data_IF_380287317185
#
_entry.id   IF_380287317185
#
_cell.length_a   1.000
_cell.length_b   1.000
_cell.length_c   1.000
_cell.angle_alpha   90.00
_cell.angle_beta   90.00
_cell.angle_gamma   90.00
#
_symmetry.space_group_name_H-M   'P 1'
#
loop_
_entity.id
_entity.type
_entity.pdbx_description
1 polymer ?
#
# COMPACT_ATOMS: atom_id res chain seq x y z
N UNK A 1 -13.20 -25.56 2.68
CA UNK A 1 -13.30 -24.90 3.82
C UNK A 1 -12.52 -23.64 4.33
N UNK A 2 -11.46 -23.21 3.92
CA UNK A 2 -10.40 -22.56 3.49
C UNK A 2 -11.00 -20.49 3.14
N UNK A 3 -11.74 -21.43 1.71
CA UNK A 3 -13.06 -20.49 1.12
C UNK A 3 -13.50 -19.00 1.70
N UNK A 4 -14.24 -19.31 2.90
CA UNK A 4 -15.13 -18.69 3.22
C UNK A 4 -14.28 -18.05 5.08
N UNK A 5 -13.26 -18.33 5.18
CA UNK A 5 -12.58 -17.70 6.35
C UNK A 5 -11.93 -16.89 5.85
N UNK A 6 -11.89 -15.25 6.91
CA UNK A 6 -10.79 -14.22 7.07
C UNK A 6 -9.29 -14.96 7.08
N UNK A 7 -8.40 -14.12 7.17
CA UNK A 7 -7.22 -14.42 6.98
C UNK A 7 -6.78 -14.10 8.33
N UNK A 8 -7.56 -13.65 9.21
CA UNK A 8 -7.24 -13.34 10.60
C UNK A 8 -7.91 -14.55 11.29
N UNK A 9 -8.85 -15.26 11.03
CA UNK A 9 -9.38 -16.59 10.80
C UNK A 9 -8.27 -17.50 10.74
N UNK A 10 -7.93 -18.07 9.77
CA UNK A 10 -6.86 -18.54 9.03
C UNK A 10 -5.31 -18.65 10.26
N UNK A 11 -4.70 -17.60 9.92
CA UNK A 11 -3.91 -17.35 11.34
C UNK A 11 -4.23 -17.94 12.52
N UNK A 12 -5.44 -17.75 12.95
CA UNK A 12 -5.59 -18.22 14.16
C UNK A 12 -5.40 -19.75 14.12
N UNK A 13 -6.58 -20.08 13.35
CA UNK A 13 -6.22 -22.14 12.84
C UNK A 13 -5.05 -22.62 13.09
N UNK A 14 -4.01 -22.13 11.90
CA UNK A 14 -2.45 -22.39 11.73
C UNK A 14 -2.00 -22.20 13.17
N UNK A 15 -2.00 -21.35 14.33
CA UNK A 15 -1.40 -21.00 15.64
C UNK A 15 -1.72 -22.09 16.36
N UNK A 16 -3.04 -22.37 16.13
CA UNK A 16 -4.21 -23.47 17.02
C UNK A 16 -3.40 -24.92 16.80
N UNK A 17 -2.95 -25.12 15.71
CA UNK A 17 -2.89 -26.01 15.06
C UNK A 17 -3.71 -27.01 14.15
N UNK A 18 -5.21 -26.24 14.13
CA UNK A 18 -6.56 -27.19 13.80
C UNK A 18 -6.40 -27.37 12.22
N UNK A 19 -5.28 -26.34 11.79
CA UNK A 19 -4.89 -26.20 9.88
C UNK A 19 -3.42 -25.95 9.42
N UNK A 20 -2.95 -26.88 8.90
CA UNK A 20 -1.80 -26.96 8.63
C UNK A 20 -1.07 -25.85 7.42
N UNK A 21 -0.01 -25.51 7.91
CA UNK A 21 0.89 -24.11 6.86
C UNK A 21 0.60 -24.81 4.96
N UNK A 22 0.93 -26.24 5.29
CA UNK A 22 0.48 -26.91 3.67
C UNK A 22 -0.33 -27.10 3.10
N UNK A 23 -1.53 -27.05 3.96
CA UNK A 23 -3.05 -27.27 3.30
C UNK A 23 -3.33 -25.30 3.02
N UNK A 24 -2.95 -24.56 3.78
CA UNK A 24 -3.32 -23.06 3.49
C UNK A 24 -2.26 -22.67 2.48
N UNK A 25 -1.16 -23.11 2.51
CA UNK A 25 -0.19 -23.00 0.70
C UNK A 25 -1.23 -23.26 -0.27
N UNK A 26 -1.50 -24.43 -0.39
CA UNK A 26 -2.15 -25.22 -1.13
C UNK A 26 -3.72 -24.89 -1.67
N UNK A 27 -4.15 -23.97 -0.80
CA UNK A 27 -5.18 -23.36 -1.15
C UNK A 27 -4.60 -22.02 -1.77
N UNK A 28 -4.29 -21.43 -1.30
CA UNK A 28 -3.82 -20.29 -2.09
C UNK A 28 -2.92 -20.21 -3.54
N UNK A 29 -2.20 -21.57 -3.77
CA UNK A 29 -1.57 -21.62 -4.65
C UNK A 29 -2.79 -22.54 -5.94
N UNK A 30 -4.01 -23.10 -4.91
CA UNK A 30 -4.84 -23.17 -6.12
C UNK A 30 -5.61 -22.45 -6.71
N UNK A 31 -6.13 -20.79 -6.25
CA UNK A 31 -6.51 -19.56 -6.50
C UNK A 31 -5.62 -19.27 -7.57
N UNK A 32 -4.52 -19.08 -6.86
CA UNK A 32 -3.18 -18.24 -7.97
C UNK A 32 -3.44 -19.10 -9.55
N UNK A 33 -3.20 -20.40 -9.25
CA UNK A 33 -3.39 -21.27 -10.73
C UNK A 33 -4.94 -20.86 -11.68
N UNK A 34 -5.95 -20.91 -10.85
CA UNK A 34 -7.98 -20.77 -11.36
C UNK A 34 -7.20 -18.94 -12.05
N UNK A 35 -7.54 -18.29 -10.64
CA UNK A 35 -7.97 -16.87 -11.53
C UNK A 35 -6.58 -15.95 -12.13
N UNK A 36 -5.15 -15.98 -11.28
CA UNK A 36 -4.41 -15.25 -12.05
C UNK A 36 -3.75 -15.32 -13.08
N UNK A 37 -4.24 -15.96 -14.31
CA UNK A 37 -3.96 -16.08 -15.73
C UNK A 37 -4.63 -14.94 -16.45
N UNK A 38 -6.13 -14.75 -15.52
CA UNK A 38 -7.30 -13.93 -16.43
C UNK A 38 -6.40 -12.07 -16.06
N UNK A 39 -6.25 -12.26 -14.32
CA UNK A 39 -5.86 -11.37 -13.65
C UNK A 39 -4.73 -10.35 -13.68
N UNK A 40 -3.65 -11.71 -14.05
CA UNK A 40 -2.30 -10.83 -14.17
C UNK A 40 -2.16 -10.05 -12.57
N UNK A 41 -2.24 -10.58 -11.62
CA UNK A 41 -2.02 -10.08 -10.37
C UNK A 41 -0.66 -10.03 -10.10
N UNK A 42 -0.34 -11.23 -9.47
CA UNK A 42 0.90 -11.70 -9.52
C UNK A 42 2.09 -12.08 -10.71
N UNK A 43 2.86 -11.70 -10.99
CA UNK A 43 3.99 -11.13 -11.87
C UNK A 43 5.58 -12.19 -11.78
N UNK A 44 5.48 -12.35 -10.73
CA UNK A 44 6.84 -13.15 -10.66
C UNK A 44 6.67 -14.43 -9.67
N UNK A 45 5.61 -15.15 -9.80
CA UNK A 45 6.15 -16.30 -8.77
C UNK A 45 7.04 -17.24 -8.85
N UNK A 46 7.08 -17.57 -7.35
CA UNK A 46 8.22 -19.00 -7.08
C UNK A 46 8.06 -20.20 -7.40
N UNK A 47 8.55 -21.01 -7.96
CA UNK A 47 8.23 -22.33 -8.03
C UNK A 47 7.52 -23.27 -7.27
N UNK A 48 6.18 -24.31 -7.88
CA UNK A 48 5.42 -24.47 -6.91
C UNK A 48 6.09 -25.27 -5.73
N UNK A 49 6.89 -25.82 -6.56
CA UNK A 49 7.64 -27.09 -5.55
C UNK A 49 8.52 -26.82 -4.27
N UNK A 50 9.02 -25.65 -4.74
CA UNK A 50 9.92 -24.91 -3.90
C UNK A 50 9.19 -23.50 -2.79
N UNK A 51 8.05 -23.67 -3.03
CA UNK A 51 6.82 -22.71 -2.07
C UNK A 51 6.17 -23.85 -1.09
N UNK A 52 5.67 -25.07 -1.51
CA UNK A 52 5.97 -26.34 -0.46
C UNK A 52 6.83 -26.63 0.18
N UNK A 53 7.99 -26.74 0.03
CA UNK A 53 9.05 -27.25 0.51
C UNK A 53 9.18 -26.28 1.75
N UNK A 54 9.47 -24.72 1.33
CA UNK A 54 9.59 -23.97 2.36
C UNK A 54 7.95 -23.60 3.15
N UNK A 55 6.92 -24.45 3.10
CA UNK A 55 5.58 -24.36 3.99
C UNK A 55 5.78 -25.79 4.59
N UNK A 56 6.28 -26.91 4.11
CA UNK A 56 6.27 -28.17 4.94
C UNK A 56 7.73 -27.48 5.92
N UNK A 57 8.80 -27.08 5.41
CA UNK A 57 9.71 -26.42 6.18
C UNK A 57 9.44 -26.18 7.65
N UNK A 58 8.72 -24.58 6.91
CA UNK A 58 7.96 -24.25 8.57
C UNK A 58 7.49 -24.45 9.51
N UNK A 59 6.16 -25.72 8.77
CA UNK A 59 5.39 -26.58 9.82
C UNK A 59 6.18 -27.52 10.78
N UNK A 60 7.04 -27.86 10.42
CA UNK A 60 8.27 -28.58 11.03
C UNK A 60 8.93 -27.92 11.86
N UNK A 61 9.17 -26.65 11.78
CA UNK A 61 9.99 -25.89 12.53
C UNK A 61 9.33 -25.80 13.82
N UNK A 62 10.39 -25.93 14.99
CA UNK A 62 10.13 -25.40 16.72
C UNK A 62 9.84 -23.82 17.02
N UNK A 63 10.51 -22.99 15.28
CA UNK A 63 10.06 -21.61 15.54
C UNK A 63 9.17 -20.86 14.41
N UNK A 64 8.29 -21.32 14.95
CA UNK A 64 6.37 -21.31 14.84
C UNK A 64 5.94 -19.62 15.73
N UNK A 65 6.84 -19.13 15.62
CA UNK A 65 6.76 -17.27 16.27
C UNK A 65 6.68 -16.49 15.39
N UNK A 66 5.58 -16.02 15.51
CA UNK A 66 5.27 -14.17 14.54
C UNK A 66 3.42 -14.33 14.76
N UNK A 67 3.49 -12.83 13.78
CA UNK A 67 1.90 -12.82 13.86
C UNK A 67 1.30 -13.06 12.63
N UNK A 68 1.58 -13.70 11.81
CA UNK A 68 1.31 -14.46 10.57
C UNK A 68 1.71 -15.62 9.83
N UNK A 69 2.08 -16.76 10.87
CA UNK A 69 2.60 -17.75 11.01
C UNK A 69 1.75 -18.56 9.48
N UNK A 70 3.02 -19.08 8.60
CA UNK A 70 2.87 -19.58 7.41
C UNK A 70 1.91 -18.87 6.27
N UNK A 71 1.52 -17.54 6.38
CA UNK A 71 1.01 -16.92 5.18
C UNK A 71 1.43 -16.68 4.22
N UNK A 72 0.91 -16.91 2.90
CA UNK A 72 1.88 -16.94 1.60
C UNK A 72 1.58 -15.69 1.22
N UNK A 73 2.38 -14.72 1.00
CA UNK A 73 2.73 -13.42 0.30
C UNK A 73 3.09 -12.90 -0.64
N UNK A 74 2.84 -12.20 -1.60
CA UNK A 74 3.42 -11.40 -2.86
C UNK A 74 3.38 -10.44 -2.38
N UNK A 75 5.09 -9.58 -2.99
CA UNK A 75 4.82 -8.47 -2.69
C UNK A 75 5.58 -7.30 -3.61
N UNK A 76 5.38 -6.34 -3.65
CA UNK A 76 4.75 -5.24 -4.62
C UNK A 76 6.39 -5.17 -5.30
N UNK A 77 6.30 -5.37 -6.50
CA UNK A 77 7.22 -5.73 -7.77
C UNK A 77 8.45 -3.79 -7.90
N UNK A 78 8.19 -3.18 -6.34
CA UNK A 78 9.36 -1.87 -5.98
C UNK A 78 9.84 -2.21 -4.92
N UNK A 79 9.87 -3.32 -4.60
CA UNK A 79 10.16 -3.77 -2.72
C UNK A 79 10.97 -4.88 -3.01
N UNK A 80 12.22 -4.56 -2.49
CA UNK A 80 12.80 -5.69 -2.72
C UNK A 80 12.78 -7.21 -1.49
N UNK A 81 12.63 -8.33 -2.27
CA UNK A 81 12.63 -9.13 -1.75
C UNK A 81 13.72 -10.17 -1.96
N UNK A 82 14.69 -10.37 -1.26
CA UNK A 82 15.97 -11.42 -1.70
C UNK A 82 15.45 -12.93 -2.50
N UNK A 83 15.92 -12.21 -3.83
CA UNK A 83 16.39 -14.20 -4.33
C UNK A 83 14.64 -13.60 -5.68
N UNK A 84 14.20 -12.74 -5.61
CA UNK A 84 13.28 -12.11 -6.69
C UNK A 84 13.63 -11.35 -7.52
N UNK A 85 12.63 -10.88 -8.03
CA UNK A 85 13.30 -9.93 -9.28
C UNK A 85 12.59 -8.33 -8.53
N UNK A 86 13.24 -7.42 -8.90
CA UNK A 86 12.56 -6.25 -8.45
C UNK A 86 12.59 -5.40 -9.74
N UNK A 87 11.68 -4.96 -10.66
CA UNK A 87 11.57 -4.63 -11.53
C UNK A 87 11.32 -3.01 -11.72
N UNK A 88 10.58 -2.82 -11.17
CA UNK A 88 9.98 -1.10 -11.49
C UNK A 88 8.93 -1.27 -12.57
N UNK A 89 8.58 -2.43 -12.93
CA UNK A 89 7.50 -2.35 -14.18
C UNK A 89 8.52 -2.43 -15.70
N UNK A 90 9.89 -1.97 -15.23
CA UNK A 90 10.76 -2.10 -16.63
C UNK A 90 11.39 -2.82 -17.23
N UNK A 91 11.61 -3.13 -18.75
CA UNK A 91 12.05 -4.53 -19.20
C UNK A 91 13.83 -4.51 -18.90
N UNK A 92 14.37 -3.47 -18.51
CA UNK A 92 15.75 -3.27 -18.30
C UNK A 92 16.09 -3.65 -17.12
N UNK A 93 15.52 -3.65 -16.02
CA UNK A 93 15.36 -4.14 -14.79
C UNK A 93 14.53 -5.94 -14.49
N UNK A 94 13.80 -6.19 -15.41
CA UNK A 94 13.33 -7.88 -15.34
C UNK A 94 14.43 -8.53 -15.27
N UNK A 95 15.76 -8.67 -14.79
CA UNK A 95 16.48 -9.38 -14.55
C UNK A 95 17.35 -8.90 -13.29
N UNK A 96 16.74 -8.12 -12.64
CA UNK A 96 17.48 -7.69 -11.31
C UNK A 96 16.97 -8.18 -10.49
N UNK A 97 17.68 -8.98 -9.96
CA UNK A 97 17.17 -10.08 -8.71
C UNK A 97 18.03 -9.51 -7.15
N UNK A 98 17.31 -8.78 -6.56
CA UNK A 98 17.27 -8.87 -5.02
C UNK A 98 18.06 -9.54 -4.56
N UNK A 99 19.26 -8.95 -3.83
CA UNK A 99 20.19 -9.58 -3.31
C UNK A 99 20.35 -9.48 -1.87
N UNK A 100 19.37 -8.38 -0.99
CA UNK A 100 18.74 -8.44 -0.17
C UNK A 100 17.15 -8.20 -0.14
N UNK A 101 16.67 -8.18 1.61
CA UNK A 101 15.44 -8.17 1.50
C UNK A 101 15.15 -6.44 2.08
N UNK A 102 14.35 -5.73 1.72
CA UNK A 102 13.64 -4.44 3.02
C UNK A 102 13.07 -4.99 3.86
N UNK A 103 13.73 -4.00 4.92
CA UNK A 103 12.87 -3.88 6.29
C UNK A 103 11.17 -4.68 6.63
N UNK A 104 10.67 -4.28 5.38
CA UNK A 104 9.53 -4.63 5.36
C UNK A 104 9.21 -6.67 5.35
N UNK A 105 9.89 -6.81 4.01
CA UNK A 105 10.04 -7.81 3.96
C UNK A 105 10.54 -8.93 5.10
N UNK A 106 11.65 -8.49 5.66
CA UNK A 106 12.52 -8.95 6.86
C UNK A 106 11.40 -8.96 7.85
N UNK A 107 10.39 -8.35 8.10
CA UNK A 107 9.84 -7.87 9.59
C UNK A 107 8.41 -9.10 8.80
N UNK A 108 8.21 -9.33 7.64
CA UNK A 108 6.85 -10.23 6.84
C UNK A 108 7.66 -11.74 7.17
N UNK A 109 9.32 -12.29 7.31
CA UNK A 109 9.15 -13.48 7.04
C UNK A 109 9.58 -13.44 8.60
N UNK A 110 10.33 -12.43 9.47
CA UNK A 110 10.22 -12.85 10.92
C UNK A 110 8.78 -13.20 11.78
N UNK A 111 7.60 -12.61 10.92
CA UNK A 111 6.38 -12.65 11.53
C UNK A 111 5.85 -13.90 11.06
N UNK A 112 6.34 -15.11 10.23
CA UNK A 112 6.49 -16.12 9.49
C UNK A 112 5.94 -15.93 8.05
N UNK A 113 6.10 -14.89 7.33
CA UNK A 113 5.40 -15.34 5.92
C UNK A 113 6.14 -15.91 5.06
N UNK A 114 5.50 -16.92 4.22
CA UNK A 114 6.38 -17.50 3.03
C UNK A 114 6.05 -16.55 2.20
N UNK A 115 7.22 -15.97 1.56
CA UNK A 115 7.12 -14.95 0.44
C UNK A 115 7.01 -16.21 -0.86
N UNK A 116 6.12 -15.66 -1.32
CA UNK A 116 5.90 -16.52 -2.97
C UNK A 116 5.92 -16.04 -3.89
N UNK A 117 6.24 -14.37 -3.74
CA UNK A 117 5.85 -13.85 -5.84
C UNK A 117 5.74 -12.48 -5.55
N UNK A 118 5.71 -11.46 -6.53
CA UNK A 118 5.37 -10.32 -6.60
C UNK A 118 4.37 -9.84 -7.25
N UNK A 119 3.96 -8.96 -6.49
CA UNK A 119 2.54 -8.19 -7.23
C UNK A 119 2.42 -7.04 -8.20
N UNK A 120 2.09 -6.82 -9.15
CA UNK A 120 2.07 -5.95 -10.72
C UNK A 120 1.81 -4.63 -10.31
N UNK A 121 2.51 -3.81 -10.77
CA UNK A 121 2.73 -2.29 -10.72
C UNK A 121 3.07 -1.69 -11.73
N UNK A 122 2.67 0.00 -12.23
CA UNK A 122 2.98 0.49 -13.42
C UNK A 122 4.60 0.78 -13.34
N UNK A 123 4.83 1.03 -14.65
CA UNK A 123 6.43 1.40 -14.67
C UNK A 123 6.60 2.86 -13.54
N UNK A 124 7.76 1.78 -12.71
CA UNK A 124 8.31 2.94 -11.48
C UNK A 124 7.35 3.46 -10.61
N UNK A 125 6.12 2.63 -9.98
CA UNK A 125 4.71 3.03 -9.37
C UNK A 125 4.53 4.32 -9.46
N UNK A 126 4.47 4.60 -11.32
CA UNK A 126 3.88 6.33 -11.69
C UNK A 126 3.29 5.62 -12.45
N UNK A 127 1.56 5.95 -12.04
CA UNK A 127 0.58 5.83 -12.67
C UNK A 127 -0.78 5.52 -11.88
N UNK A 128 -2.20 5.59 -11.84
CA UNK A 128 -3.78 5.46 -11.56
C UNK A 128 -3.49 4.22 -12.15
N UNK A 129 -3.23 3.26 -12.67
CA UNK A 129 -3.36 2.13 -13.48
C UNK A 129 -2.36 1.32 -13.70
N UNK A 130 -2.55 0.11 -13.11
CA UNK A 130 -1.50 -1.09 -13.02
C UNK A 130 -0.84 -1.74 -14.35
N UNK A 131 -0.58 -1.23 -15.16
CA UNK A 131 0.05 -1.27 -16.36
C UNK A 131 1.77 -1.49 -16.81
N UNK A 132 2.39 -2.17 -17.51
CA UNK A 132 3.37 -2.15 -17.60
C UNK A 132 3.90 -3.05 -18.86
N UNK A 133 5.29 -2.51 -19.83
CA UNK A 133 5.73 -3.14 -20.97
C UNK A 133 6.38 -4.49 -20.32
N UNK A 134 6.26 -5.35 -19.35
CA UNK A 134 7.15 -6.66 -18.88
C UNK A 134 5.73 -7.53 -18.56
N UNK A 135 4.79 -6.86 -18.12
CA UNK A 135 3.57 -7.90 -17.45
C UNK A 135 2.21 -7.30 -18.17
N UNK A 136 2.53 -6.70 -18.88
CA UNK A 136 1.01 -5.79 -19.37
C UNK A 136 0.28 -5.63 -18.05
N UNK A 137 -1.19 -5.15 -18.37
CA UNK A 137 -2.02 -4.81 -17.49
C UNK A 137 -2.61 -6.09 -16.61
N UNK A 138 -3.10 -5.57 -14.97
CA UNK A 138 -4.15 -5.84 -14.28
C UNK A 138 -4.91 -5.80 -14.20
N UNK A 139 -5.97 -6.60 -14.32
CA UNK A 139 -7.19 -6.80 -14.44
C UNK A 139 -7.98 -6.57 -13.29
N UNK A 140 -8.56 -5.78 -13.20
CA UNK A 140 -10.23 -5.48 -11.73
C UNK A 140 -10.86 -6.97 -11.49
N UNK A 141 -10.83 -7.35 -10.20
CA UNK A 141 -10.84 -8.62 -9.60
C UNK A 141 -12.48 -9.26 -9.69
N UNK A 142 -13.49 -7.98 -9.75
CA UNK A 142 -14.98 -7.91 -9.87
C UNK A 142 -15.29 -8.04 -11.34
N UNK A 143 -14.76 -7.14 -12.33
CA UNK A 143 -14.71 -6.86 -13.88
C UNK A 143 -13.80 -6.83 -14.48
N UNK A 144 -13.20 -7.78 -14.94
CA UNK A 144 -11.76 -7.94 -15.70
C UNK A 144 -11.83 -7.10 -17.35
N UNK A 145 -12.65 -6.01 -17.37
CA UNK A 145 -13.09 -5.18 -18.50
C UNK A 145 -12.37 -3.51 -18.09
N UNK A 146 -12.23 -3.61 -16.48
CA UNK A 146 -12.03 -2.77 -15.46
C UNK A 146 -10.58 -2.60 -15.05
N UNK A 147 -9.90 -1.23 -14.78
CA UNK A 147 -8.89 -1.11 -14.11
C UNK A 147 -8.90 -1.61 -12.70
N UNK A 148 -7.72 -2.62 -12.12
CA UNK A 148 -7.34 -2.45 -10.98
C UNK A 148 -6.97 -1.43 -10.18
N UNK A 149 -7.03 0.12 -10.75
CA UNK A 149 -6.08 1.05 -10.23
C UNK A 149 -5.02 0.98 -10.00
N UNK A 150 -4.07 1.80 -9.38
CA UNK A 150 -2.89 1.90 -9.54
C UNK A 150 -2.20 2.75 -8.20
N UNK A 151 -0.94 3.02 -7.79
CA UNK A 151 0.05 1.29 -8.46
C UNK A 151 0.37 0.22 -7.78
N UNK A 152 -0.32 -0.05 -6.55
CA UNK A 152 -0.54 -1.21 -5.99
C UNK A 152 -2.03 -1.92 -6.56
N UNK A 153 -2.24 -1.84 -7.67
CA UNK A 153 -3.15 -2.74 -8.39
C UNK A 153 -2.99 -3.68 -8.49
N UNK A 154 -2.14 -4.24 -8.44
CA UNK A 154 -1.55 -6.04 -8.34
C UNK A 154 -1.68 -6.90 -7.09
N UNK A 155 -1.64 -5.96 -5.72
CA UNK A 155 -1.53 -6.57 -4.78
C UNK A 155 -2.99 -6.81 -4.32
N UNK A 156 -4.29 -5.29 -4.94
CA UNK A 156 -5.56 -4.83 -4.65
C UNK A 156 -6.26 -6.29 -5.17
N UNK A 157 -5.66 -6.68 -6.34
CA UNK A 157 -6.23 -7.76 -7.32
C UNK A 157 -5.92 -9.15 -6.53
N UNK A 158 -4.74 -9.07 -5.81
CA UNK A 158 -4.31 -10.54 -5.72
C UNK A 158 -5.05 -10.92 -3.89
N UNK A 159 -5.84 -9.72 -3.45
CA UNK A 159 -5.89 -9.55 -2.06
C UNK A 159 -7.67 -9.83 -2.77
N UNK A 160 -8.23 -9.66 -3.79
CA UNK A 160 -9.58 -9.28 -4.02
C UNK A 160 -10.27 -10.32 -4.44
N UNK A 161 -9.25 -10.92 -5.10
CA UNK A 161 -9.47 -12.61 -5.29
C UNK A 161 -8.89 -13.79 -4.73
N UNK A 162 -8.49 -13.55 -3.35
CA UNK A 162 -8.06 -14.53 -2.26
C UNK A 162 -6.76 -15.23 -3.47
N UNK A 163 -5.78 -14.37 -3.79
CA UNK A 163 -4.44 -15.22 -4.39
C UNK A 163 -3.72 -15.25 -3.20
N UNK A 164 -3.76 -14.12 -2.17
CA UNK A 164 -3.03 -14.04 -0.95
C UNK A 164 -4.17 -13.87 -0.19
N UNK A 165 -3.67 -13.44 1.72
CA UNK A 165 -4.66 -13.39 2.58
C UNK A 165 -4.81 -11.84 2.35
N UNK A 166 -3.66 -11.12 2.63
CA UNK A 166 -3.30 -9.48 2.39
C UNK A 166 -1.82 -9.40 1.88
N UNK A 167 -2.13 -7.95 1.44
CA UNK A 167 -0.62 -7.44 0.63
C UNK A 167 0.03 -6.60 1.12
N UNK A 168 1.27 -5.67 0.87
CA UNK A 168 2.10 -4.66 1.26
C UNK A 168 1.69 -3.89 0.00
N UNK A 169 1.92 -2.24 0.01
CA UNK A 169 1.97 -1.53 -1.19
C UNK A 169 2.69 -0.52 -0.62
N UNK A 170 2.65 0.68 -1.36
CA UNK A 170 3.12 2.32 -1.11
C UNK A 170 2.15 3.12 -1.44
N UNK A 171 1.66 4.35 -0.99
CA UNK A 171 1.70 5.60 -1.59
C UNK A 171 1.65 7.09 -1.43
N UNK A 172 2.19 7.36 -2.38
CA UNK A 172 2.49 8.99 -2.89
C UNK A 172 1.56 9.70 -3.21
N UNK A 173 0.23 8.88 -4.08
CA UNK A 173 -0.18 9.69 -4.19
C UNK A 173 -1.48 9.01 -4.19
N UNK A 174 -2.07 8.00 -3.30
CA UNK A 174 -3.10 7.65 -3.08
C UNK A 174 -3.06 6.06 -3.88
N UNK A 175 -2.11 5.29 -3.86
CA UNK A 175 -1.67 4.18 -4.31
C UNK A 175 -1.90 3.03 -3.17
N UNK A 176 -2.65 3.17 -1.52
CA UNK A 176 -2.89 2.26 -0.96
C UNK A 176 -4.39 2.73 -0.79
N UNK A 177 -5.28 3.52 -1.02
CA UNK A 177 -5.89 3.84 -1.60
C UNK A 177 -7.11 3.81 -2.67
N UNK A 178 -6.33 4.33 -3.68
CA UNK A 178 -7.59 3.94 -4.76
C UNK A 178 -7.46 2.37 -5.51
N UNK A 179 -6.06 1.13 -5.36
CA UNK A 179 -6.59 0.22 -5.63
C UNK A 179 -7.34 -0.76 -5.08
N UNK A 180 -7.85 -0.58 -3.56
CA UNK A 180 -8.45 -0.92 -2.84
C UNK A 180 -9.68 -0.62 -2.90
N UNK A 181 -10.40 0.76 -3.08
CA UNK A 181 -11.40 1.30 -3.60
C UNK A 181 -11.79 0.61 -5.06
N UNK A 182 -11.07 0.45 -5.56
CA UNK A 182 -11.77 -0.12 -7.01
C UNK A 182 -11.92 -1.96 -6.76
N UNK A 183 -11.36 -2.05 -5.56
CA UNK A 183 -11.70 -3.75 -5.34
C UNK A 183 -12.36 -4.05 -4.35
N UNK A 184 -13.10 -3.14 -3.44
CA UNK A 184 -13.67 -3.21 -2.46
C UNK A 184 -13.27 -3.87 -1.02
N UNK A 185 -12.13 -3.42 -1.17
CA UNK A 185 -10.97 -3.63 -0.24
C UNK A 185 -10.71 -2.68 1.50
N UNK A 186 -10.31 -2.72 2.25
CA UNK A 186 -9.80 -1.68 3.44
C UNK A 186 -8.02 -1.79 2.61
N UNK A 187 -7.55 -0.51 2.37
CA UNK A 187 -6.78 0.19 2.23
C UNK A 187 -5.53 1.12 3.28
N UNK A 188 -4.95 1.26 4.20
CA UNK A 188 -4.32 1.55 4.95
C UNK A 188 -2.98 2.46 4.40
N UNK A 189 -2.86 3.56 4.54
CA UNK A 189 -1.52 4.88 4.49
C UNK A 189 -1.14 5.40 5.56
N UNK A 190 -0.48 4.57 6.55
CA UNK A 190 0.14 5.29 7.93
C UNK A 190 0.90 6.62 7.55
N UNK A 191 0.68 6.97 8.56
CA UNK A 191 1.69 8.13 8.98
C UNK A 191 3.38 7.60 8.72
N UNK A 192 4.13 8.56 7.77
CA UNK A 192 5.48 8.30 7.48
C UNK A 192 6.53 7.83 8.69
N UNK A 193 6.92 6.92 9.19
CA UNK A 193 7.86 6.14 10.05
C UNK A 193 6.90 5.59 10.24
N UNK A 194 5.47 4.80 10.52
CA UNK A 194 4.84 3.65 11.37
C UNK A 194 5.68 2.30 10.85
N UNK A 195 5.72 2.75 9.53
CA UNK A 195 6.33 1.33 8.63
C UNK A 195 7.57 1.88 8.46
N UNK A 196 9.06 0.97 8.94
CA UNK A 196 10.07 1.68 8.57
C UNK A 196 10.54 1.50 6.89
N UNK A 197 11.85 2.43 6.86
CA UNK A 197 11.79 2.21 5.00
C UNK A 197 13.46 2.09 5.47
N UNK A 198 14.31 1.84 4.26
CA UNK A 198 15.58 2.16 4.90
C UNK A 198 15.92 3.77 4.21
N UNK A 199 16.41 4.67 4.74
CA UNK A 199 16.75 5.66 4.92
C UNK A 199 18.09 6.40 5.08
N UNK A 200 19.02 5.61 5.20
CA UNK A 200 20.40 5.39 5.32
C UNK A 200 20.81 6.39 4.42
N UNK A 201 19.92 6.22 2.89
CA UNK A 201 20.83 7.49 2.00
C UNK A 201 19.79 8.66 1.96
N UNK A 202 21.22 9.75 2.65
CA UNK A 202 20.29 11.29 3.14
C UNK A 202 19.09 11.97 1.79
N UNK A 203 19.09 11.41 0.93
CA UNK A 203 18.66 11.72 -0.74
C UNK A 203 17.06 11.41 -0.24
N UNK A 204 17.17 10.09 0.14
CA UNK A 204 15.53 9.59 0.32
C UNK A 204 14.60 9.85 1.49
N UNK A 205 15.75 10.96 2.11
CA UNK A 205 15.06 11.42 3.73
C UNK A 205 14.15 12.77 3.37
N UNK A 206 14.42 13.39 2.31
CA UNK A 206 13.52 14.66 2.25
C UNK A 206 13.13 15.13 0.80
N UNK A 207 12.04 15.80 0.43
CA UNK A 207 10.87 15.64 1.15
C UNK A 207 10.20 14.48 1.02
N UNK A 208 9.25 14.03 2.72
CA UNK A 208 8.89 12.72 2.44
C UNK A 208 7.15 12.70 1.92
N UNK A 209 6.92 11.82 0.94
CA UNK A 209 6.07 11.95 0.31
C UNK A 209 5.14 10.81 0.28
N UNK A 210 5.55 9.91 0.60
CA UNK A 210 5.32 8.45 0.36
C UNK A 210 5.53 7.72 2.04
N UNK A 211 4.58 6.42 1.91
CA UNK A 211 4.32 5.89 2.92
C UNK A 211 4.24 4.42 2.14
N UNK A 212 4.96 3.32 3.12
CA UNK A 212 4.72 2.05 2.57
C UNK A 212 2.95 1.48 3.54
N UNK A 213 2.12 1.06 3.39
CA UNK A 213 1.29 0.44 3.80
C UNK A 213 0.48 -0.81 3.62
N UNK A 214 -0.79 -1.25 4.00
CA UNK A 214 -1.73 -2.51 3.78
C UNK A 214 -2.72 -2.62 3.22
N UNK A 215 -2.82 -3.27 2.46
CA UNK A 215 -4.42 -4.01 1.58
C UNK A 215 -5.13 -5.32 2.35
N UNK A 216 -6.24 -5.19 2.75
CA UNK A 216 -6.75 -6.59 3.50
C UNK A 216 -8.16 -6.22 3.53
N UNK A 217 -8.91 -7.67 3.18
CA UNK A 217 -10.52 -7.90 3.10
C UNK A 217 -11.43 -7.10 4.48
N UNK A 218 -10.54 -6.58 5.48
CA UNK A 218 -11.92 -6.12 6.79
C UNK A 218 -10.15 -5.17 7.87
N UNK A 219 -10.68 -4.34 8.35
CA UNK A 219 -10.20 -3.58 9.34
C UNK A 219 -8.95 -4.57 10.07
N UNK A 220 -9.60 -5.52 10.94
CA UNK A 220 -8.61 -6.14 12.00
C UNK A 220 -7.52 -7.15 11.20
N UNK A 221 -7.88 -7.51 9.88
CA UNK A 221 -6.93 -7.94 8.93
C UNK A 221 -5.54 -6.91 8.66
N UNK A 222 -6.53 -5.74 8.46
CA UNK A 222 -5.26 -4.66 8.03
C UNK A 222 -4.38 -4.52 9.86
N UNK A 223 -5.09 -4.19 11.06
CA UNK A 223 -4.54 -4.43 11.88
C UNK A 223 -3.54 -5.25 12.18
N UNK A 224 -3.98 -6.80 12.32
CA UNK A 224 -2.42 -7.65 12.12
C UNK A 224 -1.49 -7.50 11.26
N UNK A 225 -1.70 -6.93 9.83
CA UNK A 225 -0.80 -6.96 9.55
C UNK A 225 0.00 -5.45 9.32
N UNK A 226 -1.07 -4.15 9.91
CA UNK A 226 0.20 -3.40 10.69
C UNK A 226 1.32 -3.55 11.93
N UNK A 227 0.93 -4.73 12.78
CA UNK A 227 1.01 -5.20 13.80
C UNK A 227 2.71 -5.84 13.16
N UNK A 228 2.56 -6.96 12.10
CA UNK A 228 3.56 -7.78 11.86
C UNK A 228 4.69 -6.45 11.09
N UNK A 229 4.12 -5.35 10.72
CA UNK A 229 5.56 -4.55 10.21
C UNK A 229 5.93 -3.24 10.74
N UNK A 230 4.97 -2.35 11.29
CA UNK A 230 5.37 -1.38 11.91
C UNK A 230 6.89 -1.13 12.80
N UNK A 231 6.20 -0.39 13.86
CA UNK A 231 7.54 0.36 14.58
C UNK A 231 9.35 0.38 14.20
N UNK A 232 9.86 0.67 15.36
CA UNK A 232 11.06 1.29 14.94
C UNK A 232 11.95 0.74 14.31
N UNK A 233 13.01 1.21 13.52
CA UNK A 233 14.11 0.61 12.61
C UNK A 233 15.22 1.87 12.69
N UNK A 234 16.72 1.02 13.07
CA UNK A 234 17.31 1.62 12.72
C UNK A 234 18.26 2.79 11.64
N UNK A 235 17.55 2.22 10.41
CA UNK A 235 17.66 2.75 9.36
C UNK A 235 16.83 3.50 9.30
N UNK A 236 15.80 3.83 9.68
CA UNK A 236 14.69 5.30 9.66
C UNK A 236 14.98 5.74 10.64
N UNK A 237 15.21 6.95 10.39
CA UNK A 237 15.38 7.64 11.44
C UNK A 237 14.15 8.63 12.36
N UNK A 238 13.09 8.47 11.21
CA UNK A 238 11.64 9.11 11.60
C UNK A 238 10.85 8.20 12.13
N UNK A 239 11.30 6.52 12.39
CA UNK A 239 10.65 5.59 12.71
C UNK A 239 10.34 5.35 13.82
N UNK A 240 9.14 4.63 14.62
CA UNK A 240 9.22 5.43 16.20
C UNK A 240 8.18 3.82 16.96
N UNK A 241 8.72 3.95 18.25
CA UNK A 241 8.34 2.46 18.84
C UNK A 241 6.59 3.07 18.98
N UNK A 242 5.54 1.97 18.87
CA UNK A 242 4.55 2.21 18.48
C UNK A 242 4.12 1.98 20.28
N UNK A 243 3.49 2.55 20.49
CA UNK A 243 2.69 2.54 22.60
C UNK A 243 1.87 1.51 22.75
N UNK A 244 0.85 0.83 21.25
CA UNK A 244 -0.10 -0.36 21.79
C UNK A 244 -0.46 -0.68 20.34
N UNK A 245 -0.70 -2.32 20.29
CA UNK A 245 -0.68 -2.83 19.60
C UNK A 245 -1.89 -2.22 18.14
N UNK A 246 -2.27 -2.75 17.15
CA UNK A 246 -3.25 -2.02 16.65
C UNK A 246 -4.45 -2.81 16.60
N UNK A 247 -4.08 -3.94 16.88
CA UNK A 247 -5.34 -4.80 17.29
C UNK A 247 -5.95 -4.80 18.83
N UNK A 248 -5.49 -4.52 19.46
CA UNK A 248 -5.73 -4.17 21.08
C UNK A 248 -6.53 -2.78 20.91
N UNK A 249 -6.55 -1.94 19.95
CA UNK A 249 -7.62 -0.92 19.92
C UNK A 249 -9.01 -1.43 19.39
N UNK A 250 -9.66 -1.53 20.77
CA UNK A 250 -10.94 -1.79 20.89
C UNK A 250 -11.54 -0.30 20.72
N UNK A 251 -12.68 0.47 20.56
CA UNK A 251 -13.31 1.42 20.77
C UNK A 251 -14.51 1.15 21.67
N UNK A 252 -14.30 1.61 22.94
CA UNK A 252 -15.90 1.34 23.51
C UNK A 252 -17.05 2.05 23.06
N UNK A 253 -18.34 2.01 23.10
CA UNK A 253 -19.15 2.86 22.42
C UNK A 253 -19.70 4.25 22.98
N UNK A 254 -19.08 4.19 24.44
CA UNK A 254 -19.21 5.64 24.89
C UNK A 254 -17.75 6.43 23.60
N UNK A 255 -16.75 5.74 23.74
CA UNK A 255 -15.43 6.59 22.69
C UNK A 255 -16.07 6.56 21.28
N UNK A 256 -16.96 5.98 20.58
CA UNK A 256 -16.99 5.58 19.38
C UNK A 256 -18.07 6.94 18.97
N UNK A 257 -19.04 7.08 20.40
CA UNK A 257 -20.26 7.97 20.29
C UNK A 257 -19.82 9.72 20.04
N UNK A 258 -18.41 9.57 20.94
CA UNK A 258 -17.71 10.74 21.27
C UNK A 258 -17.11 11.27 20.28
N UNK A 259 -16.94 10.51 19.20
CA UNK A 259 -15.70 11.00 17.79
C UNK A 259 -16.82 12.25 17.15
N UNK A 260 -15.83 13.14 17.18
CA UNK A 260 -15.48 14.45 16.45
C UNK A 260 -15.22 14.36 14.79
N UNK A 261 -15.93 14.01 13.59
CA UNK A 261 -15.74 13.47 12.40
C UNK A 261 -16.07 15.29 11.53
N UNK A 262 -15.42 15.65 11.18
CA UNK A 262 -15.39 16.61 10.12
C UNK A 262 -15.43 15.77 8.39
N UNK A 263 -16.73 16.80 8.36
CA UNK A 263 -17.05 16.21 6.47
C UNK A 263 -16.51 17.50 5.40
N UNK A 264 -15.65 17.33 4.63
CA UNK A 264 -15.11 18.14 4.02
C UNK A 264 -15.48 18.20 2.18
N UNK A 265 -16.49 17.20 2.14
CA UNK A 265 -17.46 17.54 0.49
C UNK A 265 -16.41 17.37 -0.44
N UNK A 266 -17.14 17.79 -1.35
CA UNK A 266 -16.04 18.46 -2.59
C UNK A 266 -15.16 19.42 -2.70
N UNK A 267 -15.10 20.31 -1.03
CA UNK A 267 -14.56 21.52 -0.90
C UNK A 267 -14.80 22.95 -1.71
N UNK A 268 -16.71 22.73 -1.75
CA UNK A 268 -17.03 23.46 -2.73
C UNK A 268 -17.03 23.36 -4.26
N UNK A 269 -16.93 22.72 -4.69
CA UNK A 269 -17.05 22.14 -6.24
C UNK A 269 -15.64 22.34 -6.46
N UNK A 270 -13.94 22.32 -5.89
CA UNK A 270 -12.98 22.38 -5.80
C UNK A 270 -12.52 21.07 -6.55
N UNK A 271 -13.17 19.93 -6.47
CA UNK A 271 -12.38 18.87 -6.71
C UNK A 271 -13.83 18.23 -6.86
N UNK A 272 -13.83 17.78 -8.75
CA UNK A 272 -15.01 17.22 -9.58
C UNK A 272 -14.92 15.65 -9.25
N UNK A 273 -15.89 14.85 -8.62
CA UNK A 273 -16.52 13.47 -8.28
C UNK A 273 -17.52 13.35 -9.75
N UNK A 274 -17.13 11.92 -9.58
CA UNK A 274 -18.43 11.49 -10.70
C UNK A 274 -19.50 11.51 -9.98
N UNK A 275 -21.14 11.12 -10.62
CA UNK A 275 -22.19 11.55 -10.35
C UNK A 275 -22.86 9.92 -9.19
N UNK A 276 -22.79 10.56 -8.07
CA UNK A 276 -23.30 9.74 -7.10
C UNK A 276 -22.25 9.25 -5.78
N UNK A 277 -21.51 9.92 -6.12
CA UNK A 277 -20.21 9.46 -4.99
C UNK A 277 -20.23 10.34 -3.72
N UNK A 278 -20.43 11.60 -3.87
CA UNK A 278 -21.15 12.41 -2.56
C UNK A 278 -22.20 12.11 -2.26
N UNK A 279 -23.16 12.13 -2.61
CA UNK A 279 -24.38 10.98 -2.39
C UNK A 279 -24.24 9.93 -1.31
N UNK A 280 -23.37 9.04 -2.36
CA UNK A 280 -23.13 7.30 -1.18
C UNK A 280 -22.42 7.94 0.06
N UNK A 281 -21.51 8.67 0.30
CA UNK A 281 -20.83 9.12 0.93
C UNK A 281 -21.99 9.56 2.16
N UNK A 282 -22.56 10.53 1.94
CA UNK A 282 -23.27 11.54 2.59
C UNK A 282 -24.54 10.69 3.36
N UNK A 283 -25.23 10.01 2.88
CA UNK A 283 -25.99 8.69 2.92
C UNK A 283 -25.21 7.52 3.85
N UNK A 284 -24.04 7.32 3.87
CA UNK A 284 -23.49 6.85 5.05
C UNK A 284 -23.33 7.47 6.57
N UNK A 285 -22.92 8.94 6.05
CA UNK A 285 -23.08 9.70 7.44
C UNK A 285 -24.23 9.86 7.85
N UNK A 286 -25.01 10.27 7.27
CA UNK A 286 -26.81 10.25 7.90
C UNK A 286 -26.54 8.83 8.66
N UNK A 287 -26.01 7.57 8.46
CA UNK A 287 -26.33 6.29 9.27
C UNK A 287 -25.44 6.61 10.42
N UNK A 288 -24.56 7.21 10.68
CA UNK A 288 -23.54 8.21 11.85
C UNK A 288 -23.94 8.67 12.57
N UNK A 289 -24.72 10.02 12.18
CA UNK A 289 -25.62 11.27 12.33
C UNK A 289 -27.00 10.45 13.48
N UNK A 290 -27.86 9.41 13.06
CA UNK A 290 -28.81 8.66 13.54
C UNK A 290 -28.53 8.00 14.73
N UNK A 291 -26.89 7.95 14.38
CA UNK A 291 -26.58 7.09 15.86
C UNK A 291 -25.86 7.83 17.15
N UNK A 292 -26.12 8.97 16.80
CA UNK A 292 -25.41 10.38 17.67
C UNK A 292 -24.23 10.48 17.66
N UNK A 293 -23.38 10.20 16.54
CA UNK A 293 -21.91 10.71 16.17
C UNK A 293 -22.36 12.01 15.24
N UNK A 294 -21.33 13.03 16.13
CA UNK A 294 -21.41 14.66 15.40
C UNK A 294 -20.83 14.88 14.01
N UNK A 295 -21.42 15.10 13.56
CA UNK A 295 -20.95 15.28 11.93
C UNK A 295 -20.55 17.18 11.52
N UNK A 296 -19.27 17.42 11.25
CA UNK A 296 -19.80 18.80 11.11
C UNK A 296 -19.07 18.84 9.48
N UNK A 297 -20.22 19.90 8.93
CA UNK A 297 -19.67 20.12 7.57
C UNK A 297 -18.98 20.94 6.98
N UNK A 298 -17.70 20.99 6.68
CA UNK A 298 -16.68 22.17 6.90
C UNK A 298 -15.79 22.68 5.52
N UNK A 299 -16.06 23.59 5.32
CA UNK A 299 -15.30 24.37 4.19
C UNK A 299 -14.10 24.86 4.41
N UNK A 300 -12.46 24.26 5.09
CA UNK A 300 -11.27 24.75 5.18
C UNK A 300 -10.73 26.14 3.95
N UNK A 301 -10.21 27.15 4.70
CA UNK A 301 -10.17 27.75 2.94
C UNK A 301 -8.62 27.30 2.91
N UNK A 302 -8.61 26.45 1.71
CA UNK A 302 -7.28 25.78 1.18
C UNK A 302 -7.61 26.29 -0.10
N UNK A 303 -6.37 26.91 -0.61
CA UNK A 303 -6.19 27.07 -2.29
C UNK A 303 -5.59 25.63 -2.59
N UNK A 304 -6.54 24.21 -3.08
CA UNK A 304 -6.30 23.49 -3.80
C UNK A 304 -5.44 23.60 -5.35
N UNK A 305 -5.17 24.65 -5.86
CA UNK A 305 -4.40 24.72 -7.08
C UNK A 305 -3.37 24.98 -6.74
N UNK A 306 -2.83 25.81 -5.84
CA UNK A 306 -1.82 25.95 -5.15
C UNK A 306 -1.34 24.62 -4.61
N UNK A 307 -1.84 24.11 -3.73
CA UNK A 307 -1.56 22.76 -2.54
C UNK A 307 -1.05 21.58 -3.98
N UNK A 308 -1.91 21.86 -4.74
CA UNK A 308 -1.74 20.58 -6.52
C UNK A 308 -0.28 20.77 -7.07
N UNK A 309 0.15 22.22 -7.07
CA UNK A 309 1.29 22.74 -7.80
C UNK A 309 2.87 22.38 -6.86
N UNK A 310 2.41 22.58 -5.54
CA UNK A 310 3.03 22.19 -4.34
C UNK A 310 3.49 21.57 -4.16
N UNK A 311 2.71 20.37 -4.40
CA UNK A 311 2.43 18.66 -4.61
C UNK A 311 3.47 18.17 -5.69
N UNK A 312 3.10 18.70 -6.75
CA UNK A 312 3.62 18.38 -7.98
C UNK A 312 5.01 18.87 -8.38
N UNK A 313 5.47 20.21 -7.95
CA UNK A 313 6.99 20.60 -7.72
C UNK A 313 7.41 19.42 -6.98
N UNK A 314 7.27 19.31 -5.79
CA UNK A 314 8.05 18.30 -4.68
C UNK A 314 8.26 17.12 -4.95
N UNK A 315 7.36 16.82 -5.81
CA UNK A 315 6.97 14.98 -6.29
C UNK A 315 8.07 15.01 -7.63
N UNK A 316 7.86 15.53 -8.75
CA UNK A 316 8.38 15.49 -9.88
C UNK A 316 10.17 16.05 -9.73
N UNK A 317 10.40 16.95 -8.38
CA UNK A 317 11.88 17.52 -8.35
C UNK A 317 12.40 16.02 -7.84
N UNK A 318 11.65 14.88 -6.70
CA UNK A 318 12.04 13.92 -6.40
C UNK A 318 12.21 12.74 -7.51
N UNK A 319 11.03 12.78 -8.22
CA UNK A 319 11.48 11.42 -9.29
C UNK A 319 12.46 11.64 -10.44
N UNK A 320 12.80 13.23 -10.77
CA UNK A 320 14.01 13.48 -11.76
C UNK A 320 15.00 13.15 -10.75
N UNK A 321 15.12 13.58 -9.38
CA UNK A 321 16.83 12.96 -8.86
C UNK A 321 16.92 11.70 -8.67
N UNK A 322 15.73 10.70 -8.47
CA UNK A 322 15.48 9.02 -8.25
C UNK A 322 15.87 8.21 -9.35
N UNK A 323 15.38 9.04 -10.42
CA UNK A 323 15.44 8.13 -11.93
C UNK A 323 16.63 8.76 -12.37
N UNK A 324 17.12 10.04 -12.11
CA UNK A 324 18.62 10.34 -12.20
C UNK A 324 19.69 9.30 -11.88
N UNK A 325 19.75 8.93 -11.18
CA UNK A 325 20.21 7.62 -10.48
C UNK A 325 20.49 6.51 -10.61
N UNK A 326 19.48 6.30 -11.15
CA UNK A 326 19.15 4.44 -11.77
C UNK A 326 20.17 4.10 -13.03
N UNK A 327 20.88 3.35 -12.42
CA UNK A 327 22.17 3.14 -13.56
C UNK A 327 21.61 2.50 -15.27
N UNK A 328 20.39 1.71 -15.10
CA UNK A 328 19.91 0.82 -16.03
C UNK A 328 18.67 1.49 -16.86
N UNK A 329 18.75 2.53 -16.35
CA UNK A 329 17.02 3.05 -16.94
C UNK A 329 17.21 3.99 -18.25
N UNK A 330 16.50 3.46 -19.45
CA UNK A 330 16.66 4.08 -20.52
C UNK A 330 14.90 5.23 -20.85
N UNK A 331 15.50 6.18 -20.62
CA UNK A 331 14.60 7.97 -20.11
C UNK A 331 14.06 7.38 -21.41
N UNK A 332 14.07 7.25 -22.96
CA UNK A 332 13.44 7.12 -23.54
C UNK A 332 12.48 6.21 -23.70
N UNK A 333 12.52 4.80 -22.87
CA UNK A 333 11.95 3.97 -23.13
C UNK A 333 10.51 4.10 -22.02
N UNK A 334 10.45 4.87 -21.15
CA UNK A 334 9.43 5.48 -20.18
C UNK A 334 8.63 5.38 -21.03
N UNK A 335 7.20 4.71 -20.43
CA UNK A 335 5.31 5.36 -20.59
C UNK A 335 5.49 6.48 -19.97
N UNK A 336 4.36 7.16 -20.67
CA UNK A 336 4.67 8.66 -20.50
C UNK A 336 4.19 9.00 -19.20
N UNK A 337 3.49 8.57 -18.06
CA UNK A 337 3.49 9.03 -16.82
C UNK A 337 4.96 9.38 -16.00
N UNK A 338 5.93 8.52 -15.76
CA UNK A 338 6.74 8.23 -15.58
C UNK A 338 7.92 9.74 -16.06
N UNK A 339 7.88 9.69 -17.88
CA UNK A 339 8.30 10.50 -18.79
C UNK A 339 8.21 12.07 -18.09
N UNK A 340 6.98 12.35 -18.29
CA UNK A 340 6.58 13.48 -17.88
C UNK A 340 6.88 13.97 -16.44
N UNK A 341 7.06 13.33 -15.25
CA UNK A 341 7.27 13.68 -14.16
C UNK A 341 9.10 13.66 -14.37
N UNK A 342 9.70 13.04 -15.12
CA UNK A 342 11.19 13.73 -14.96
C UNK A 342 11.65 14.86 -15.80
N UNK A 343 10.28 14.81 -16.65
CA UNK A 343 11.12 15.95 -17.67
C UNK A 343 10.64 17.46 -17.28
N UNK A 344 9.28 17.39 -16.27
CA UNK A 344 8.71 18.10 -15.28
C UNK A 344 10.01 18.75 -14.20
N UNK A 345 10.39 17.31 -13.23
CA UNK A 345 11.41 17.59 -12.37
C UNK A 345 12.42 18.46 -12.47
N UNK A 346 13.05 18.34 -13.94
CA UNK A 346 14.50 18.80 -14.71
C UNK A 346 14.17 19.86 -14.63
N UNK A 347 13.00 20.43 -14.91
CA UNK A 347 13.18 21.85 -15.27
C UNK A 347 12.77 22.60 -13.39
N UNK A 348 12.74 21.97 -12.41
CA UNK A 348 12.45 22.33 -11.67
C UNK A 348 13.46 23.04 -10.79
N UNK A 349 13.64 24.59 -10.72
CA UNK A 349 14.80 25.36 -10.19
C UNK A 349 14.43 25.36 -8.19
N UNK A 350 15.66 25.25 -7.76
CA UNK A 350 15.91 24.96 -6.22
C UNK A 350 15.15 25.65 -5.69
N UNK A 351 14.77 27.79 -6.05
CA UNK A 351 13.67 28.51 -5.75
C UNK A 351 12.58 27.57 -5.39
N UNK A 352 12.36 26.89 -6.38
CA UNK A 352 10.75 26.54 -6.78
C UNK A 352 10.29 25.89 -5.79
N UNK A 353 11.43 24.44 -5.51
CA UNK A 353 11.20 23.38 -4.93
C UNK A 353 11.21 24.05 -3.14
N UNK A 354 12.37 25.21 -2.58
CA UNK A 354 12.35 25.54 -1.85
C UNK A 354 10.96 26.45 -1.36
N UNK A 355 10.34 27.21 -2.14
CA UNK A 355 8.85 28.23 -1.61
C UNK A 355 8.01 26.66 -1.69
N UNK A 356 7.84 25.34 -2.27
CA UNK A 356 6.59 24.87 -2.00
C UNK A 356 6.97 23.80 -0.98
N UNK A 357 8.09 24.00 -0.49
CA UNK A 357 8.28 23.45 0.98
C UNK A 357 7.75 24.22 2.30
N UNK A 358 8.16 25.57 1.90
CA UNK A 358 7.56 26.81 2.77
C UNK A 358 5.86 26.58 2.78
N UNK A 359 5.43 26.46 1.54
CA UNK A 359 4.19 26.31 1.18
C UNK A 359 3.56 24.74 1.67
N UNK A 360 3.99 23.75 1.83
CA UNK A 360 3.78 22.71 2.31
C UNK A 360 3.73 22.90 3.95
N UNK A 361 4.84 23.33 4.39
CA UNK A 361 4.55 23.85 6.24
C UNK A 361 3.22 24.24 6.22
N UNK A 362 2.73 25.79 5.75
CA UNK A 362 1.55 26.42 6.02
C UNK A 362 0.29 25.44 5.62
N UNK A 363 0.57 24.89 4.46
CA UNK A 363 -1.20 23.50 4.79
C UNK A 363 -0.95 22.57 6.08
N UNK A 364 0.72 22.21 6.36
CA UNK A 364 0.24 21.42 7.48
C UNK A 364 0.04 21.83 8.59
N UNK A 365 0.02 23.43 9.52
CA UNK A 365 -0.38 24.09 9.89
C UNK A 365 -1.89 24.14 9.84
N UNK A 366 -2.71 24.05 8.55
CA UNK A 366 -4.34 24.48 8.92
C UNK A 366 -4.66 22.96 8.59
N UNK A 367 -4.15 21.71 7.94
CA UNK A 367 -4.54 20.42 8.14
C UNK A 367 -4.46 20.12 9.95
N UNK A 368 -3.39 20.46 10.69
CA UNK A 368 -3.23 20.39 12.48
C UNK A 368 -4.13 21.56 13.22
N UNK A 369 -4.81 22.32 11.91
CA UNK A 369 -5.81 23.21 13.18
C UNK A 369 -6.98 22.12 13.32
N UNK A 370 -7.37 21.82 12.43
CA UNK A 370 -8.64 20.73 11.77
C UNK A 370 -8.58 19.33 12.89
N UNK A 371 -7.32 19.12 12.76
CA UNK A 371 -7.05 17.68 13.80
C UNK A 371 -7.13 18.20 15.53
N UNK A 372 -6.95 19.62 15.67
CA UNK A 372 -6.77 19.62 17.15
C UNK A 372 -8.83 19.86 17.38
N UNK A 373 -9.74 19.80 16.67
CA UNK A 373 -10.96 19.79 16.79
C UNK A 373 -11.47 18.21 16.62
N UNK A 374 -11.11 17.63 15.26
CA UNK A 374 -11.57 16.69 15.08
C UNK A 374 -10.51 15.65 15.16
N UNK A 375 -11.32 14.41 15.49
CA UNK A 375 -10.91 12.83 15.24
C UNK A 375 -10.62 12.39 13.77
#
# INVERSE_FOLDING_TARGET
>A
MLENLSAAKIVSLVTSKEIKTTEVVDYYLSQIKKYNPKLNAIVSLKKEEQIKIEANNFENSSDKIGLIPGMPLAIKDITDAKGFPTTFGLPEYKNNIASKNSILVERLINQGAIIIGKTNTPELAVGGHTMNKIFGSTANAYDTSKSAGGSSGGAATAVAASLVPFADGTDMMGSLRNPPAFSNLYGFRPTPGVIPEDRSDFKKNYPILQSAGCIAKTPNELALFLDAIAGKHELDPISFDLTSSFRDKEFSDSEFLNLKIAWLGDMQGQYKFESGIIELCENKLQILEKNSIKIEYLNPELDTEQLWECFTTLRSKIQYEDYSKMELISLENLSIPPRWEYDAGKKIKNQDFHKSMILRGDYTKIVNSLFSRFD
#
